data_IF_635840639829
#
_entry.id   IF_635840639829
#
_cell.length_a   1.000
_cell.length_b   1.000
_cell.length_c   1.000
_cell.angle_alpha   90.00
_cell.angle_beta   90.00
_cell.angle_gamma   90.00
#
_symmetry.space_group_name_H-M   'P 1'
#
loop_
_entity.id
_entity.type
_entity.pdbx_description
1 polymer ?
#
# COMPACT_ATOMS: atom_id res chain seq x y z
N UNK A 1 27.81 -12.43 16.05
CA UNK A 1 27.83 -12.61 17.28
C UNK A 1 26.41 -12.16 17.75
N UNK A 2 25.27 -12.80 18.51
CA UNK A 2 23.89 -12.38 18.99
C UNK A 2 24.30 -11.06 19.96
N UNK A 3 25.08 -11.51 20.72
CA UNK A 3 25.39 -9.93 21.96
C UNK A 3 25.63 -9.14 20.96
N UNK A 4 26.48 -8.84 19.64
CA UNK A 4 26.56 -7.63 19.53
C UNK A 4 25.36 -7.18 19.02
N UNK A 5 24.44 -8.00 18.17
CA UNK A 5 23.09 -7.61 17.89
C UNK A 5 22.03 -7.15 18.72
N UNK A 6 21.96 -7.90 19.95
CA UNK A 6 21.18 -7.35 20.65
C UNK A 6 21.79 -6.09 21.64
N UNK A 7 22.93 -5.31 21.80
CA UNK A 7 23.76 -4.69 22.01
C UNK A 7 23.26 -3.37 21.40
N UNK A 8 22.93 -3.54 19.97
CA UNK A 8 23.31 -2.40 18.89
C UNK A 8 21.40 -2.28 18.73
N UNK A 9 20.73 -3.22 18.68
CA UNK A 9 19.11 -3.03 18.91
C UNK A 9 18.43 -2.46 20.08
N UNK A 10 18.92 -2.68 21.03
CA UNK A 10 18.08 -2.34 22.54
C UNK A 10 18.66 -0.78 22.70
N UNK A 11 20.28 -0.51 22.10
CA UNK A 11 20.37 1.19 21.81
C UNK A 11 19.87 1.73 20.93
N UNK A 12 19.17 1.17 19.79
CA UNK A 12 18.72 1.66 18.85
C UNK A 12 16.85 2.12 18.93
N UNK A 13 16.39 0.93 19.43
CA UNK A 13 15.17 1.21 19.69
C UNK A 13 14.62 0.72 21.79
N UNK A 14 15.40 1.49 22.04
CA UNK A 14 15.17 1.69 24.06
C UNK A 14 13.68 1.45 24.05
N UNK A 15 12.73 1.64 23.83
CA UNK A 15 11.18 1.40 24.02
C UNK A 15 10.68 -0.23 23.65
N UNK A 16 11.71 -0.86 22.69
CA UNK A 16 11.10 -2.06 22.19
C UNK A 16 11.49 -3.35 22.90
N UNK A 17 10.41 -4.23 23.37
CA UNK A 17 10.37 -5.47 24.25
C UNK A 17 11.55 -6.39 23.41
N UNK A 18 12.22 -6.96 24.13
CA UNK A 18 13.20 -7.72 22.93
C UNK A 18 13.26 -9.09 24.10
N UNK A 19 12.62 -9.88 23.00
CA UNK A 19 12.92 -11.40 23.33
C UNK A 19 13.99 -12.36 22.81
N UNK A 20 14.63 -13.30 23.02
CA UNK A 20 15.46 -14.14 22.67
C UNK A 20 14.96 -15.68 22.66
N UNK A 21 14.48 -16.21 21.54
CA UNK A 21 14.34 -17.61 21.48
C UNK A 21 15.10 -18.38 20.35
N UNK A 22 16.21 -19.14 21.08
CA UNK A 22 17.25 -19.94 20.54
C UNK A 22 16.63 -21.19 20.20
N UNK A 23 15.35 -21.68 19.81
CA UNK A 23 14.87 -23.27 19.12
C UNK A 23 14.31 -22.47 18.04
N UNK A 24 14.01 -21.21 17.87
CA UNK A 24 13.20 -20.62 16.67
C UNK A 24 14.29 -21.18 15.58
N UNK A 25 13.60 -22.25 14.55
CA UNK A 25 14.16 -23.00 13.07
C UNK A 25 13.16 -22.68 12.26
N UNK A 26 12.44 -21.53 12.09
CA UNK A 26 11.56 -21.54 10.81
C UNK A 26 12.88 -20.95 9.60
N UNK A 27 12.26 -21.04 8.34
CA UNK A 27 13.40 -20.58 7.18
C UNK A 27 14.33 -21.17 7.15
N UNK A 28 14.80 -22.58 8.10
CA UNK A 28 15.86 -22.96 7.80
C UNK A 28 16.77 -23.35 6.15
N UNK A 29 15.55 -23.23 5.08
CA UNK A 29 15.80 -23.62 3.96
C UNK A 29 16.85 -22.60 2.87
N UNK A 30 16.74 -21.30 3.62
CA UNK A 30 17.32 -20.32 3.18
C UNK A 30 18.05 -19.14 3.79
N UNK A 31 17.90 -19.30 5.41
CA UNK A 31 18.38 -18.56 6.48
C UNK A 31 19.51 -18.65 6.70
N UNK A 32 20.56 -18.05 6.67
CA UNK A 32 21.90 -18.73 7.09
C UNK A 32 22.78 -17.99 8.31
N UNK A 33 22.10 -17.35 8.76
CA UNK A 33 22.32 -16.68 10.39
C UNK A 33 20.83 -16.36 11.19
N UNK A 34 21.36 -14.55 11.15
CA UNK A 34 20.23 -14.53 12.83
C UNK A 34 18.80 -14.16 11.83
N UNK A 35 17.81 -14.55 12.72
CA UNK A 35 16.37 -14.06 11.83
C UNK A 35 15.46 -13.40 13.22
N UNK A 36 14.62 -12.73 13.03
CA UNK A 36 13.85 -11.72 13.57
C UNK A 36 12.19 -11.84 13.67
N UNK A 37 11.45 -11.98 14.22
CA UNK A 37 9.89 -12.35 14.30
C UNK A 37 9.39 -10.60 14.87
N UNK A 38 8.76 -9.76 14.40
CA UNK A 38 8.31 -8.27 15.05
C UNK A 38 6.61 -9.24 15.80
N UNK A 39 6.21 -8.61 16.78
CA UNK A 39 4.95 -8.90 17.26
C UNK A 39 4.16 -7.41 17.62
N UNK A 40 2.67 -7.55 17.84
CA UNK A 40 2.41 -6.21 18.80
C UNK A 40 0.98 -7.49 19.82
N UNK A 41 0.73 -6.34 20.69
CA UNK A 41 -0.43 -7.23 21.79
C UNK A 41 -1.35 -7.65 20.83
N UNK A 42 -2.07 -9.14 21.76
CA UNK A 42 -3.09 -9.25 21.46
C UNK A 42 -3.60 -9.91 19.81
N UNK A 43 -2.34 -10.01 19.10
CA UNK A 43 -1.89 -10.83 17.99
C UNK A 43 -1.21 -12.03 18.07
N UNK A 44 -1.59 -13.52 18.27
CA UNK A 44 -1.09 -14.46 18.09
C UNK A 44 0.04 -14.92 16.77
N UNK A 45 0.23 -13.85 16.09
CA UNK A 45 1.07 -14.51 14.57
C UNK A 45 1.98 -12.83 14.83
N UNK A 46 3.15 -13.21 13.99
CA UNK A 46 4.18 -12.06 13.83
C UNK A 46 3.43 -10.59 12.58
N UNK A 47 3.68 -9.52 13.07
CA UNK A 47 3.61 -8.23 11.89
C UNK A 47 4.43 -7.85 10.58
N UNK A 48 6.02 -8.44 11.04
CA UNK A 48 6.99 -8.85 10.42
C UNK A 48 8.05 -10.04 10.59
N UNK A 49 8.52 -10.09 9.49
CA UNK A 49 9.53 -11.70 10.21
C UNK A 49 11.09 -11.20 8.76
N UNK A 50 11.96 -11.64 9.41
CA UNK A 50 13.61 -11.20 8.95
C UNK A 50 14.62 -12.35 9.10
N UNK A 51 15.56 -11.92 8.68
CA UNK A 51 16.65 -12.52 8.69
C UNK A 51 17.96 -12.48 7.77
N UNK A 52 19.27 -12.79 7.95
CA UNK A 52 20.24 -13.19 7.27
C UNK A 52 20.31 -14.28 6.24
N UNK A 53 20.06 -13.78 4.78
CA UNK A 53 20.05 -15.35 3.93
C UNK A 53 21.41 -15.20 2.51
N UNK A 54 22.65 -14.95 3.24
CA UNK A 54 23.99 -15.18 2.48
C UNK A 54 24.13 -15.76 1.03
N UNK A 55 22.91 -17.02 1.37
CA UNK A 55 23.56 -18.23 0.22
C UNK A 55 22.61 -18.23 -0.73
N UNK A 56 20.77 -17.63 -0.95
CA UNK A 56 20.11 -17.39 -1.74
C UNK A 56 20.66 -17.61 -3.36
N UNK A 57 21.42 -16.28 -3.62
CA UNK A 57 22.09 -16.37 -4.44
C UNK A 57 22.81 -17.18 -5.37
N UNK A 58 23.33 -18.19 -4.46
CA UNK A 58 23.14 -19.54 -5.15
C UNK A 58 23.15 -20.37 -6.05
N UNK A 59 21.81 -19.76 -6.42
CA UNK A 59 20.97 -20.69 -7.58
C UNK A 59 21.00 -19.82 -8.66
N UNK A 60 21.37 -18.12 -8.51
CA UNK A 60 21.61 -17.79 -9.61
C UNK A 60 22.90 -17.60 -9.92
N UNK A 61 23.94 -18.49 -9.46
CA UNK A 61 25.14 -18.18 -9.60
C UNK A 61 26.39 -17.68 -9.14
N UNK A 62 25.74 -16.73 -8.33
CA UNK A 62 26.68 -16.20 -7.03
C UNK A 62 26.02 -15.94 -5.36
N UNK A 63 26.70 -16.95 -4.46
CA UNK A 63 26.32 -16.68 -3.04
C UNK A 63 26.89 -14.83 -2.87
N UNK A 64 25.45 -13.92 -1.76
CA UNK A 64 26.12 -12.50 -1.80
C UNK A 64 25.68 -12.65 -0.31
N UNK A 65 26.20 -11.73 0.44
CA UNK A 65 26.00 -11.47 2.15
C UNK A 65 24.35 -10.50 1.80
N UNK A 66 23.55 -10.57 2.59
CA UNK A 66 22.06 -10.38 2.80
C UNK A 66 21.40 -10.71 3.99
N UNK A 67 20.31 -9.22 3.37
CA UNK A 67 19.47 -9.51 4.69
C UNK A 67 18.73 -8.94 4.82
N UNK A 68 17.02 -8.77 5.00
CA UNK A 68 15.77 -8.02 4.67
C UNK A 68 14.77 -9.11 5.60
N UNK A 69 13.44 -8.31 5.21
CA UNK A 69 12.40 -8.54 5.79
C UNK A 69 11.15 -8.66 5.31
N UNK A 70 10.22 -9.14 5.36
CA UNK A 70 8.46 -9.00 4.89
C UNK A 70 7.74 -8.85 5.60
N UNK A 71 6.64 -8.28 5.47
CA UNK A 71 5.26 -7.99 6.46
C UNK A 71 4.28 -7.57 5.51
N UNK A 72 2.92 -8.14 6.18
CA UNK A 72 1.95 -8.23 5.00
C UNK A 72 0.96 -6.42 5.19
N UNK A 73 0.94 -5.66 4.14
CA UNK A 73 0.59 -4.59 4.07
C UNK A 73 -0.76 -4.46 4.47
N UNK A 74 -1.83 -5.59 4.27
CA UNK A 74 -3.15 -5.39 4.95
C UNK A 74 -2.90 -5.16 6.60
N UNK A 75 -1.89 -6.47 7.23
CA UNK A 75 -2.35 -6.42 8.20
C UNK A 75 -1.33 -4.92 9.08
N UNK A 76 -0.46 -4.31 8.87
CA UNK A 76 -0.32 -3.05 8.72
C UNK A 76 -1.31 -1.41 8.72
N UNK A 77 -2.18 -2.01 7.63
CA UNK A 77 -2.76 -1.05 7.28
C UNK A 77 -4.14 -0.91 8.57
N UNK A 78 -4.47 -2.23 8.64
CA UNK A 78 -5.88 -2.49 9.69
C UNK A 78 -5.04 -1.82 11.33
N UNK A 79 -3.61 -2.42 11.49
CA UNK A 79 -3.15 -2.33 12.96
C UNK A 79 -2.64 -0.33 12.91
N UNK A 80 -2.95 0.32 11.97
CA UNK A 80 -2.42 1.33 11.90
C UNK A 80 -3.66 2.39 12.11
N UNK A 81 -3.47 3.50 12.95
CA UNK A 81 -4.69 4.08 13.32
C UNK A 81 -4.23 6.07 12.57
N UNK A 82 -3.72 5.60 11.16
CA UNK A 82 -3.33 6.81 10.73
C UNK A 82 -4.72 7.32 9.87
N UNK A 83 -4.94 8.36 10.25
CA UNK A 83 -6.61 9.11 9.90
C UNK A 83 -6.13 9.42 8.60
N UNK A 84 -6.90 9.18 7.54
CA UNK A 84 -6.79 9.48 6.38
C UNK A 84 -7.88 10.53 6.09
N UNK A 85 -7.44 11.46 5.38
CA UNK A 85 -8.11 12.53 4.89
C UNK A 85 -9.24 12.48 3.61
N UNK A 86 -10.51 12.44 3.96
CA UNK A 86 -11.18 11.92 3.47
C UNK A 86 -11.11 12.37 2.05
N UNK A 87 -10.92 10.98 1.18
CA UNK A 87 -11.34 11.36 -0.51
C UNK A 87 -11.98 12.85 -1.08
N UNK A 88 -11.23 13.02 -1.88
CA UNK A 88 -12.46 14.45 -2.48
C UNK A 88 -12.78 13.65 -3.18
N UNK A 89 -14.14 14.74 -3.40
CA UNK A 89 -15.50 14.03 -4.46
C UNK A 89 -15.10 13.98 -5.55
N UNK A 90 -15.72 12.91 -6.46
CA UNK A 90 -15.76 12.59 -7.67
C UNK A 90 -16.53 12.76 -8.60
N UNK A 91 -15.73 13.57 -9.85
CA UNK A 91 -16.68 13.86 -10.90
C UNK A 91 -17.28 12.68 -12.22
N UNK A 92 -18.69 12.84 -12.60
CA UNK A 92 -18.82 11.85 -13.71
C UNK A 92 -18.90 12.64 -14.73
N UNK A 93 -18.38 11.68 -15.52
CA UNK A 93 -18.02 12.37 -17.37
C UNK A 93 -19.61 11.40 -17.97
N UNK A 94 -20.51 11.87 -18.80
CA UNK A 94 -21.27 10.93 -19.51
C UNK A 94 -20.53 10.33 -20.35
N UNK A 95 -21.33 9.27 -21.25
CA UNK A 95 -20.62 7.77 -21.61
C UNK A 95 -21.14 8.63 -23.39
N UNK A 96 -20.45 9.94 -23.87
CA UNK A 96 -20.74 10.16 -25.15
C UNK A 96 -19.51 10.97 -25.80
N UNK A 97 -19.29 10.06 -27.07
CA UNK A 97 -18.20 10.02 -28.13
C UNK A 97 -17.94 11.52 -28.72
N UNK A 98 -17.19 12.15 -27.49
CA UNK A 98 -17.17 13.51 -28.08
C UNK A 98 -15.56 14.06 -27.48
N UNK A 99 -14.79 14.66 -28.72
CA UNK A 99 -13.54 15.00 -28.58
C UNK A 99 -12.74 16.01 -27.31
N UNK A 100 -13.95 17.01 -27.56
CA UNK A 100 -13.48 17.99 -26.12
C UNK A 100 -13.51 17.46 -24.98
N UNK A 101 -14.97 16.50 -24.54
CA UNK A 101 -15.08 15.57 -23.59
C UNK A 101 -13.84 15.03 -22.93
N UNK A 102 -13.31 14.00 -24.25
CA UNK A 102 -12.27 13.42 -24.00
C UNK A 102 -10.53 13.95 -23.58
N UNK A 103 -10.90 15.46 -24.26
CA UNK A 103 -9.69 16.18 -23.79
C UNK A 103 -9.54 16.67 -22.44
N UNK A 104 -10.95 17.26 -22.11
CA UNK A 104 -11.89 17.64 -20.64
C UNK A 104 -11.49 16.58 -19.42
N UNK A 105 -11.62 15.06 -19.56
CA UNK A 105 -11.05 14.25 -18.63
C UNK A 105 -10.14 14.22 -18.82
N UNK A 106 -8.99 14.13 -19.90
CA UNK A 106 -7.57 14.22 -19.82
C UNK A 106 -6.99 14.93 -18.56
N UNK A 107 -7.42 16.08 -19.24
CA UNK A 107 -7.30 17.46 -18.12
C UNK A 107 -7.58 17.52 -16.96
N UNK A 108 -8.55 16.87 -16.38
CA UNK A 108 -8.88 16.66 -15.15
C UNK A 108 -8.46 15.97 -14.29
N UNK A 109 -7.90 14.59 -14.75
CA UNK A 109 -7.49 13.61 -14.59
C UNK A 109 -5.77 13.88 -14.21
N UNK A 110 -4.95 14.60 -15.12
CA UNK A 110 -4.03 15.39 -14.86
C UNK A 110 -3.91 16.44 -13.89
N UNK A 111 -4.42 17.09 -13.54
CA UNK A 111 -5.27 17.86 -12.01
C UNK A 111 -4.95 17.05 -11.04
N UNK A 112 -5.09 15.86 -10.76
CA UNK A 112 -5.35 14.81 -9.64
C UNK A 112 -6.66 14.57 -9.32
N UNK A 113 -7.81 14.89 -9.93
CA UNK A 113 -9.11 14.67 -10.26
C UNK A 113 -9.38 13.36 -10.39
N UNK A 114 -10.61 12.60 -9.73
CA UNK A 114 -11.33 11.63 -9.98
C UNK A 114 -11.84 11.42 -10.63
N UNK A 115 -12.34 11.66 -11.79
CA UNK A 115 -12.92 11.51 -13.07
C UNK A 115 -13.11 9.79 -13.15
N UNK A 116 -14.99 9.41 -13.18
CA UNK A 116 -15.94 8.34 -13.36
C UNK A 116 -16.55 8.69 -14.60
N UNK A 117 -15.77 7.88 -15.64
CA UNK A 117 -16.74 7.58 -16.88
C UNK A 117 -17.96 6.70 -17.14
N UNK A 118 -19.07 6.98 -16.96
CA UNK A 118 -20.36 6.35 -16.98
C UNK A 118 -20.08 5.48 -18.58
N UNK A 119 -21.11 4.24 -18.43
CA UNK A 119 -20.81 3.30 -19.38
C UNK A 119 -22.07 3.75 -20.17
N UNK A 120 -22.02 3.72 -21.40
CA UNK A 120 -23.37 3.65 -22.42
C UNK A 120 -24.42 3.16 -21.85
N UNK A 121 -25.86 4.06 -22.16
CA UNK A 121 -26.86 3.42 -21.29
C UNK A 121 -26.70 2.84 -19.75
N UNK A 122 -25.89 3.08 -19.06
CA UNK A 122 -25.78 3.39 -17.33
C UNK A 122 -26.80 4.30 -16.54
N UNK A 123 -27.96 3.56 -15.98
CA UNK A 123 -29.20 4.56 -15.50
C UNK A 123 -28.37 4.69 -13.89
N UNK A 124 -28.51 5.69 -13.02
CA UNK A 124 -28.41 5.98 -12.00
C UNK A 124 -28.10 6.60 -11.12
N UNK A 125 -27.62 6.60 -10.23
CA UNK A 125 -27.21 7.96 -9.08
C UNK A 125 -25.48 7.61 -9.05
N UNK A 126 -24.88 8.28 -9.13
CA UNK A 126 -22.93 7.50 -9.06
C UNK A 126 -22.80 7.77 -7.14
N UNK A 127 -23.44 8.74 -6.33
CA UNK A 127 -23.01 8.65 -5.10
C UNK A 127 -22.47 7.31 -5.01
N UNK A 128 -22.88 6.35 -4.71
CA UNK A 128 -21.66 5.00 -4.27
C UNK A 128 -20.24 4.84 -4.81
N UNK A 129 -19.81 5.36 -6.03
CA UNK A 129 -19.31 5.99 -6.54
C UNK A 129 -18.08 7.18 -6.12
N UNK A 130 -18.72 7.36 -5.14
CA UNK A 130 -18.24 9.03 -4.50
C UNK A 130 -18.57 10.49 -5.29
N UNK A 131 -19.38 10.47 -6.36
CA UNK A 131 -19.07 11.34 -7.34
C UNK A 131 -20.47 12.25 -6.67
N UNK A 132 -19.89 13.67 -6.54
CA UNK A 132 -20.34 14.97 -5.91
C UNK A 132 -20.52 16.08 -7.20
N UNK A 133 -19.93 15.94 -8.34
CA UNK A 133 -20.05 16.44 -9.67
C UNK A 133 -20.10 15.74 -10.90
N UNK A 134 -20.31 16.44 -11.66
CA UNK A 134 -20.50 16.11 -13.04
C UNK A 134 -20.55 16.99 -14.07
N UNK A 135 -19.74 16.26 -15.59
CA UNK A 135 -19.44 17.00 -16.45
C UNK A 135 -20.67 17.14 -17.14
N UNK A 136 -20.82 18.56 -17.25
CA UNK A 136 -22.10 18.67 -18.28
C UNK A 136 -21.87 19.54 -19.19
N UNK A 137 -22.75 19.69 -20.87
CA UNK A 137 -22.00 20.50 -21.81
C UNK A 137 -23.24 21.40 -21.90
N UNK A 138 -22.15 22.52 -22.01
CA UNK A 138 -22.67 24.47 -21.89
C UNK A 138 -23.77 24.66 -23.19
N UNK A 139 -22.91 24.16 -24.51
CA UNK A 139 -23.59 24.47 -25.42
C UNK A 139 -21.93 25.05 -26.06
N UNK A 140 -20.95 25.10 -25.11
CA UNK A 140 -20.08 25.40 -25.96
C UNK A 140 -18.52 24.82 -25.09
N UNK A 141 -18.80 24.42 -24.16
CA UNK A 141 -17.53 23.79 -23.42
C UNK A 141 -18.45 22.70 -22.53
N UNK A 142 -17.38 21.57 -21.70
CA UNK A 142 -17.59 20.90 -20.83
C UNK A 142 -17.48 21.69 -19.53
N UNK A 143 -18.61 22.24 -18.68
CA UNK A 143 -18.11 22.61 -17.35
C UNK A 143 -18.49 21.95 -16.21
N UNK A 144 -18.00 21.29 -15.40
CA UNK A 144 -18.10 20.86 -14.20
C UNK A 144 -18.92 22.00 -13.38
N UNK A 145 -20.10 20.75 -12.70
CA UNK A 145 -21.31 21.03 -12.32
C UNK A 145 -21.51 20.07 -10.89
N UNK A 146 -22.50 21.02 -9.21
CA UNK A 146 -22.43 19.99 -8.75
C UNK A 146 -23.66 19.34 -8.97
N UNK A 147 -23.40 18.11 -8.37
CA UNK A 147 -24.31 16.83 -8.19
C UNK A 147 -26.16 17.33 -7.08
#
# INVERSE_FOLDING_TARGET
DLVRIARLAARQLPDTSWHFDLAELRGYQYQTGVVFAAFVADRGQEIARGGRYDQIGKVFGRARPATGFSTDLRILMRLGNRTWPQPAGAILAPAEEDADLADKVRTLRAQGERVVQQLPGQAGNFTEAGCDRVLRWSGSEWLVERI
#
